data_IF_652623351226
#
_entry.id   IF_652623351226
#
_cell.length_a   1.000
_cell.length_b   1.000
_cell.length_c   1.000
_cell.angle_alpha   90.00
_cell.angle_beta   90.00
_cell.angle_gamma   90.00
#
_symmetry.space_group_name_H-M   'P 1'
#
loop_
_entity.id
_entity.type
_entity.pdbx_description
1 polymer ?
#
# COMPACT_ATOMS: atom_id res chain seq x y z
N UNK A 1 -25.58 -48.59 -10.02
CA UNK A 1 -26.15 -46.85 -9.78
C UNK A 1 -25.55 -46.65 -8.17
N UNK A 2 -25.50 -47.32 -7.33
CA UNK A 2 -25.17 -47.25 -5.83
C UNK A 2 -23.68 -46.93 -5.38
N UNK A 3 -22.62 -47.78 -6.59
CA UNK A 3 -21.34 -47.45 -6.41
C UNK A 3 -21.29 -46.21 -7.23
N UNK A 4 -21.74 -46.26 -8.15
CA UNK A 4 -21.27 -44.92 -8.98
C UNK A 4 -21.74 -43.37 -8.50
N UNK A 5 -22.76 -43.20 -7.58
CA UNK A 5 -23.21 -42.26 -6.60
C UNK A 5 -22.07 -42.21 -5.75
N UNK A 6 -21.72 -42.82 -4.77
CA UNK A 6 -20.67 -42.86 -4.09
C UNK A 6 -19.35 -42.39 -4.32
N UNK A 7 -18.84 -42.91 -5.65
CA UNK A 7 -17.80 -42.84 -6.08
C UNK A 7 -18.07 -41.15 -6.83
N UNK A 8 -18.67 -40.42 -7.13
CA UNK A 8 -19.34 -39.15 -7.28
C UNK A 8 -19.24 -38.51 -6.32
N UNK A 9 -19.84 -39.07 -4.91
CA UNK A 9 -19.84 -38.11 -3.80
C UNK A 9 -18.05 -37.90 -3.03
N UNK A 10 -17.49 -39.20 -2.93
CA UNK A 10 -16.32 -39.38 -2.85
C UNK A 10 -15.50 -38.47 -4.02
N UNK A 11 -15.58 -38.05 -5.14
CA UNK A 11 -14.40 -37.05 -5.66
C UNK A 11 -15.40 -35.79 -5.83
N UNK A 12 -16.35 -35.43 -5.22
CA UNK A 12 -16.77 -34.11 -5.10
C UNK A 12 -16.31 -33.84 -3.56
N UNK A 13 -15.68 -34.66 -2.89
CA UNK A 13 -15.63 -34.17 -1.57
C UNK A 13 -13.90 -33.82 -1.89
N UNK A 14 -13.21 -34.26 -2.58
CA UNK A 14 -11.76 -34.29 -2.78
C UNK A 14 -11.47 -33.16 -3.55
N UNK A 15 -12.80 -32.64 -4.42
CA UNK A 15 -12.48 -31.38 -5.03
C UNK A 15 -12.92 -30.14 -4.25
N UNK A 16 -13.52 -30.27 -3.47
CA UNK A 16 -13.52 -29.17 -2.54
C UNK A 16 -13.12 -28.75 -1.34
N UNK A 17 -11.59 -29.58 -1.31
CA UNK A 17 -10.69 -29.29 -0.16
C UNK A 17 -9.21 -28.85 -0.33
N UNK A 18 -9.55 -28.78 -2.16
CA UNK A 18 -7.89 -27.64 -2.59
C UNK A 18 -8.42 -26.23 -2.89
N UNK A 19 -7.31 -24.83 -1.62
CA UNK A 19 -7.05 -24.01 -2.07
C UNK A 19 -7.92 -23.21 -1.16
N UNK A 20 -7.91 -23.37 -0.07
CA UNK A 20 -7.45 -22.03 0.61
C UNK A 20 -6.24 -21.56 0.90
N UNK A 21 -5.33 -21.49 -0.12
CA UNK A 21 -4.25 -20.67 0.26
C UNK A 21 -4.47 -19.12 0.52
N UNK A 22 -4.65 -19.16 2.40
CA UNK A 22 -4.54 -17.83 2.81
C UNK A 22 -3.10 -16.90 2.44
N UNK A 23 -3.30 -16.52 1.48
CA UNK A 23 -1.87 -15.35 1.40
C UNK A 23 -1.72 -14.18 2.41
N UNK A 24 -0.79 -14.77 3.23
CA UNK A 24 -0.09 -13.43 4.21
C UNK A 24 0.08 -12.11 3.40
N UNK A 25 -0.39 -11.51 3.32
CA UNK A 25 -0.61 -10.01 3.03
C UNK A 25 0.82 -9.46 3.64
N UNK A 26 2.00 -9.33 2.45
CA UNK A 26 3.37 -8.67 3.16
C UNK A 26 2.73 -6.99 3.30
N UNK A 27 2.42 -6.63 4.71
CA UNK A 27 1.84 -5.04 5.14
C UNK A 27 3.40 -3.98 5.16
N UNK A 28 4.50 -4.70 5.61
CA UNK A 28 5.45 -3.96 5.43
C UNK A 28 5.71 -3.30 7.09
N UNK A 29 6.50 -2.24 7.59
CA UNK A 29 6.79 -2.01 8.76
C UNK A 29 5.36 -0.82 8.84
N UNK A 30 5.74 -0.80 10.15
CA UNK A 30 4.51 -0.02 10.65
C UNK A 30 4.18 1.15 10.20
N UNK A 31 5.71 2.36 10.56
CA UNK A 31 6.46 3.67 10.40
C UNK A 31 7.34 3.17 9.35
N UNK A 32 7.84 4.21 8.23
CA UNK A 32 8.43 4.37 7.09
C UNK A 32 9.35 5.33 7.34
N UNK A 33 10.51 5.38 7.29
CA UNK A 33 11.58 6.46 7.20
C UNK A 33 12.05 6.79 6.00
N UNK A 34 11.25 7.53 5.30
CA UNK A 34 11.15 8.23 3.52
C UNK A 34 12.19 9.72 3.81
N UNK A 35 13.11 9.51 2.42
CA UNK A 35 14.09 10.62 2.35
C UNK A 35 13.12 11.56 1.86
N UNK A 36 13.63 12.76 2.73
CA UNK A 36 12.66 14.14 2.53
C UNK A 36 14.04 14.91 1.75
N UNK A 37 15.17 14.66 1.36
CA UNK A 37 16.17 15.12 0.86
C UNK A 37 16.19 16.28 1.91
N UNK A 38 16.77 17.73 1.34
CA UNK A 38 17.25 18.88 2.32
C UNK A 38 16.19 19.31 3.30
N UNK A 39 14.90 19.05 3.19
CA UNK A 39 14.33 19.25 4.13
C UNK A 39 13.96 18.22 5.93
N UNK A 40 14.97 17.17 5.90
CA UNK A 40 14.75 16.48 6.39
C UNK A 40 13.71 15.40 6.07
N UNK A 41 13.95 14.18 6.80
CA UNK A 41 13.36 12.83 7.11
C UNK A 41 11.70 13.24 7.27
N UNK A 42 10.80 12.48 6.41
CA UNK A 42 9.30 12.10 7.01
C UNK A 42 9.42 10.87 7.86
N UNK A 43 8.83 10.53 8.88
CA UNK A 43 8.06 9.40 9.62
C UNK A 43 6.61 9.16 8.71
N UNK A 44 6.61 8.22 8.15
CA UNK A 44 5.77 8.16 7.06
C UNK A 44 4.75 6.60 8.19
N UNK A 45 3.70 6.73 8.49
CA UNK A 45 2.95 6.36 9.34
C UNK A 45 2.69 4.88 8.70
N UNK A 46 2.66 3.85 7.83
CA UNK A 46 2.93 3.19 6.44
C UNK A 46 1.29 2.52 7.19
N UNK A 47 0.87 1.85 8.18
CA UNK A 47 -0.37 1.09 8.48
C UNK A 47 -1.23 1.86 8.85
N UNK A 48 -1.05 2.99 8.97
CA UNK A 48 -2.17 4.49 9.28
C UNK A 48 -2.73 4.32 8.11
N UNK A 49 -2.04 4.35 6.92
CA UNK A 49 -2.51 4.96 5.70
C UNK A 49 -3.42 3.21 4.92
N UNK A 50 -2.42 1.86 5.42
CA UNK A 50 -3.37 1.22 5.45
C UNK A 50 -4.95 0.78 5.44
N UNK A 51 -4.92 1.02 6.76
CA UNK A 51 -6.55 1.10 7.58
C UNK A 51 -7.82 2.61 6.53
N UNK A 52 -6.84 3.29 6.40
CA UNK A 52 -7.54 4.47 5.49
C UNK A 52 -8.11 4.04 3.90
N UNK A 53 -6.77 3.69 3.39
CA UNK A 53 -6.73 3.21 1.95
C UNK A 53 -7.13 2.18 1.39
N UNK A 54 -6.61 1.14 2.16
CA UNK A 54 -6.83 -0.39 1.70
C UNK A 54 -6.78 -0.61 0.43
N UNK A 55 -5.69 0.05 0.09
CA UNK A 55 -5.48 0.06 -1.77
C UNK A 55 -3.70 0.60 -1.98
N UNK A 56 -2.75 -0.77 -1.83
CA UNK A 56 -1.40 -0.88 -2.41
C UNK A 56 -0.99 -0.15 -3.37
N UNK A 57 -1.88 0.01 -4.43
CA UNK A 57 -1.76 -0.17 -5.83
C UNK A 57 -1.81 1.82 -5.83
N UNK A 58 -2.50 2.19 -4.98
CA UNK A 58 -2.21 3.62 -4.71
C UNK A 58 -1.06 4.51 -5.02
N UNK A 59 -0.07 3.51 -4.19
CA UNK A 59 1.38 4.32 -3.95
C UNK A 59 2.43 3.53 -4.78
N UNK A 60 2.33 2.03 -4.93
CA UNK A 60 2.99 0.91 -5.40
C UNK A 60 2.55 0.86 -6.90
N UNK A 61 2.06 1.45 -7.64
CA UNK A 61 1.99 1.90 -8.78
C UNK A 61 2.99 2.88 -9.70
N UNK A 62 3.62 4.02 -8.37
CA UNK A 62 4.39 4.28 -8.89
C UNK A 62 6.24 3.75 -8.69
N UNK A 63 6.23 2.64 -8.06
CA UNK A 63 7.44 2.48 -7.11
C UNK A 63 7.18 0.48 -6.74
N UNK A 64 7.96 0.05 -6.82
CA UNK A 64 7.55 -1.52 -6.18
C UNK A 64 7.71 -1.44 -4.73
N UNK A 65 6.75 -2.27 -4.27
CA UNK A 65 6.64 -2.35 -2.87
C UNK A 65 8.03 -3.02 -2.17
N UNK A 66 9.39 -2.42 -2.23
CA UNK A 66 10.36 -2.73 -1.71
C UNK A 66 11.45 -2.00 -0.97
N UNK A 67 11.84 -2.26 0.05
CA UNK A 67 12.90 -0.76 0.48
C UNK A 67 13.48 -0.21 -0.03
N UNK A 68 13.81 1.13 -0.11
CA UNK A 68 14.42 2.12 -1.61
C UNK A 68 13.97 1.81 -2.22
N UNK A 69 13.71 1.15 -3.01
CA UNK A 69 12.57 1.76 -4.57
C UNK A 69 12.39 2.86 -5.13
N UNK A 70 11.58 3.65 -4.29
CA UNK A 70 11.10 4.94 -4.13
C UNK A 70 11.96 5.98 -4.29
N UNK A 71 13.32 5.80 -3.95
CA UNK A 71 14.71 6.87 -4.06
C UNK A 71 15.65 5.97 -5.36
N UNK A 72 15.72 4.58 -5.88
CA UNK A 72 15.89 3.86 -6.88
C UNK A 72 14.88 4.10 -7.87
N UNK A 73 13.71 4.46 -8.11
CA UNK A 73 13.14 5.13 -8.97
C UNK A 73 12.78 6.92 -9.39
N UNK A 74 13.91 7.08 -7.96
CA UNK A 74 13.70 8.89 -8.45
C UNK A 74 14.89 9.08 -9.19
N UNK A 75 16.14 8.15 -8.75
CA UNK A 75 17.62 8.23 -9.10
C UNK A 75 17.42 7.90 -10.50
N UNK A 76 16.92 6.81 -11.55
CA UNK A 76 16.61 6.05 -12.28
C UNK A 76 15.80 7.16 -13.25
N UNK A 77 15.22 7.90 -12.93
CA UNK A 77 14.48 8.57 -13.40
C UNK A 77 12.59 8.72 -13.66
N UNK A 78 12.56 7.38 -13.36
CA UNK A 78 11.21 6.52 -13.31
C UNK A 78 10.12 7.33 -12.88
N UNK A 79 10.26 7.74 -11.63
CA UNK A 79 9.11 9.24 -11.09
C UNK A 79 10.13 10.39 -10.68
N UNK A 80 9.04 11.65 -11.19
CA UNK A 80 10.39 12.92 -10.96
C UNK A 80 10.02 12.92 -9.33
N UNK A 81 10.80 14.36 -9.28
CA UNK A 81 11.18 14.65 -8.28
C UNK A 81 10.02 15.17 -7.25
N UNK A 82 9.13 15.07 -6.51
CA UNK A 82 7.82 15.26 -5.61
C UNK A 82 6.81 15.15 -6.79
N UNK A 83 6.44 14.32 -7.57
CA UNK A 83 6.02 13.19 -8.11
C UNK A 83 4.79 13.07 -6.99
N UNK A 84 5.67 11.57 -6.56
CA UNK A 84 4.23 11.26 -5.88
C UNK A 84 3.46 11.67 -5.01
N UNK A 85 4.87 12.64 -3.96
CA UNK A 85 3.85 13.64 -2.67
C UNK A 85 2.68 14.33 -3.68
N UNK A 86 3.04 15.32 -4.87
CA UNK A 86 2.33 16.16 -5.09
C UNK A 86 0.60 15.14 -5.51
N UNK A 87 0.84 14.44 -6.62
CA UNK A 87 -0.04 13.15 -7.43
C UNK A 87 -1.26 12.57 -6.30
N UNK A 88 -0.30 12.00 -5.18
CA UNK A 88 -0.97 10.98 -4.21
C UNK A 88 -1.10 11.60 -2.89
N UNK A 89 0.17 12.23 -1.86
CA UNK A 89 -0.13 12.21 -0.71
C UNK A 89 -0.68 14.10 -0.46
N UNK A 90 -0.23 14.89 -1.19
CA UNK A 90 -1.12 16.05 -1.02
C UNK A 90 -2.33 16.22 -1.67
N UNK A 91 -2.55 15.60 -2.66
CA UNK A 91 -4.08 15.15 -3.36
C UNK A 91 -5.27 14.92 -2.51
N UNK A 92 -4.83 13.82 -1.87
CA UNK A 92 -5.89 13.34 -0.76
C UNK A 92 -5.87 13.87 0.40
N UNK A 93 -4.73 14.26 1.09
CA UNK A 93 -4.99 15.19 2.21
C UNK A 93 -6.14 16.50 1.95
N UNK A 94 -5.73 17.12 1.03
CA UNK A 94 -6.53 18.07 0.44
C UNK A 94 -7.76 17.98 0.43
N UNK A 95 -8.25 16.92 -0.53
CA UNK A 95 -9.39 16.28 -0.72
C UNK A 95 -10.04 15.67 0.54
N UNK A 96 -9.29 15.23 1.14
CA UNK A 96 -10.07 14.40 2.70
C UNK A 96 -10.36 15.75 3.53
N UNK A 97 -9.62 17.19 3.51
CA UNK A 97 -9.89 18.34 4.04
C UNK A 97 -11.25 19.37 3.66
N UNK A 98 -11.44 19.03 2.35
CA UNK A 98 -12.35 19.65 1.65
C UNK A 98 -13.62 19.31 1.97
N UNK A 99 -13.90 17.73 2.31
CA UNK A 99 -14.79 16.80 2.76
C UNK A 99 -14.84 16.85 4.06
N UNK A 100 -14.06 18.09 5.13
CA UNK A 100 -13.86 17.84 6.43
C UNK A 100 -14.20 16.80 7.10
N UNK A 101 -13.47 15.48 6.28
CA UNK A 101 -12.90 14.55 7.12
C UNK A 101 -11.50 14.85 8.00
N UNK A 102 -11.27 14.13 8.51
CA UNK A 102 -9.68 13.60 9.37
C UNK A 102 -8.74 13.65 7.66
N UNK A 103 -8.02 14.71 7.65
CA UNK A 103 -6.99 14.77 7.17
C UNK A 103 -5.56 14.85 7.52
N UNK A 104 -4.37 14.12 6.97
CA UNK A 104 -3.22 14.15 6.77
C UNK A 104 -2.26 15.74 6.40
N UNK A 105 -1.14 15.80 7.36
CA UNK A 105 -0.35 17.02 6.90
C UNK A 105 -0.75 17.73 5.48
N UNK A 106 -0.61 19.31 5.40
CA UNK A 106 -0.39 19.82 4.06
C UNK A 106 0.56 21.17 4.28
N UNK A 107 1.07 21.57 5.51
CA UNK A 107 2.41 22.22 5.28
C UNK A 107 3.49 21.17 5.47
N UNK A 108 4.36 21.84 5.27
CA UNK A 108 6.01 21.59 4.78
C UNK A 108 6.12 20.62 6.31
N UNK A 109 6.56 21.69 7.21
CA UNK A 109 6.90 21.15 8.57
C UNK A 109 6.16 20.53 9.06
N UNK A 110 4.71 19.92 8.55
CA UNK A 110 4.21 18.95 9.41
C UNK A 110 3.88 17.21 8.36
N UNK A 111 4.82 17.60 7.63
CA UNK A 111 5.71 16.11 7.09
C UNK A 111 7.05 16.00 7.24
N UNK A 112 7.97 17.14 7.54
CA UNK A 112 9.07 17.21 7.40
C UNK A 112 9.36 17.06 8.96
N UNK A 113 9.86 16.43 9.40
CA UNK A 113 11.11 16.49 10.52
C UNK A 113 12.26 17.05 10.75
N UNK A 114 12.35 18.09 11.24
CA UNK A 114 13.97 18.63 11.41
C UNK A 114 14.88 18.05 12.01
#
# INVERSE_FOLDING_TARGET
MKTLKKIVILVSVIFFSSIFCVFAQNTGKKTILLNGGKKGNINFEHHMHQTIINDCLICHSFFPQKSGSLDESKDSGTIKAKQVMNTVCIKCHREMKKAGKHYGPLQCSGCHTK
#
